data_IF_632432672495
#
_entry.id   IF_632432672495
#
_cell.length_a   1.000
_cell.length_b   1.000
_cell.length_c   1.000
_cell.angle_alpha   90.00
_cell.angle_beta   90.00
_cell.angle_gamma   90.00
#
_symmetry.space_group_name_H-M   'P 1'
#
loop_
_entity.id
_entity.type
_entity.pdbx_description
1 polymer ?
#
# COMPACT_ATOMS: atom_id res chain seq x y z
N UNK A 1 2.53 -31.65 -1.24
CA UNK A 1 2.44 -30.44 -0.96
C UNK A 1 3.27 -29.68 -2.12
N UNK A 2 2.39 -29.18 -3.14
CA UNK A 2 3.31 -28.35 -4.21
C UNK A 2 3.57 -26.95 -3.33
N UNK A 3 4.39 -27.06 -2.74
CA UNK A 3 5.41 -25.67 -2.59
C UNK A 3 5.02 -24.65 -3.43
N UNK A 4 4.02 -23.74 -3.01
CA UNK A 4 3.85 -22.57 -4.34
C UNK A 4 4.40 -21.16 -3.72
N UNK A 5 5.55 -21.71 -3.96
CA UNK A 5 7.06 -20.57 -4.41
C UNK A 5 6.58 -19.42 -4.25
N UNK A 6 7.21 -18.31 -4.41
CA UNK A 6 7.24 -17.23 -4.20
C UNK A 6 7.26 -16.59 -6.00
N UNK A 7 7.30 -17.73 -6.77
CA UNK A 7 7.71 -17.81 -8.33
C UNK A 7 6.87 -17.47 -9.23
N UNK A 8 5.38 -17.60 -8.75
CA UNK A 8 4.06 -17.22 -9.54
C UNK A 8 3.24 -16.06 -9.21
N UNK A 9 4.02 -15.10 -9.61
CA UNK A 9 3.15 -13.21 -9.79
C UNK A 9 2.33 -13.85 -10.83
N UNK A 10 2.15 -14.32 -11.81
CA UNK A 10 1.34 -14.45 -13.19
C UNK A 10 0.10 -14.83 -12.95
N UNK A 11 -0.85 -13.26 -13.09
CA UNK A 11 -1.99 -13.20 -13.28
C UNK A 11 -2.66 -13.03 -11.21
N UNK A 12 -1.71 -13.04 -10.35
CA UNK A 12 -2.17 -12.38 -9.27
C UNK A 12 -2.76 -10.73 -9.13
N UNK A 13 -3.43 -10.81 -8.41
CA UNK A 13 -4.19 -9.40 -8.28
C UNK A 13 -3.53 -8.92 -6.87
N UNK A 14 -2.62 -7.35 -7.66
CA UNK A 14 -1.92 -6.90 -6.97
C UNK A 14 -2.60 -5.31 -6.54
N UNK A 15 -3.07 -4.91 -5.48
CA UNK A 15 -3.52 -3.67 -4.96
C UNK A 15 -2.38 -2.80 -4.66
N UNK A 16 -1.92 -1.54 -4.76
CA UNK A 16 -0.96 -0.47 -4.92
C UNK A 16 -1.22 0.46 -4.66
N UNK A 17 -1.32 1.09 -3.07
CA UNK A 17 -1.71 2.36 -3.01
C UNK A 17 -0.38 3.40 -3.49
N UNK A 18 -0.90 4.26 -3.95
CA UNK A 18 0.09 5.39 -4.62
C UNK A 18 1.09 4.95 -5.19
N UNK A 19 0.58 3.98 -6.08
CA UNK A 19 1.25 3.87 -7.97
C UNK A 19 1.39 4.38 -9.04
N UNK A 20 0.83 5.73 -8.93
CA UNK A 20 0.59 6.50 -10.03
C UNK A 20 2.43 7.56 -10.40
N UNK A 21 2.61 7.39 -9.25
CA UNK A 21 4.53 8.02 -9.21
C UNK A 21 5.30 7.46 -8.53
N UNK A 22 6.71 7.76 -9.05
CA UNK A 22 7.62 7.13 -8.00
C UNK A 22 8.02 5.72 -7.78
N UNK A 23 8.01 5.43 -6.51
CA UNK A 23 8.04 3.76 -5.88
C UNK A 23 7.43 3.39 -6.41
N UNK A 24 6.03 3.83 -5.97
CA UNK A 24 4.73 3.18 -6.44
C UNK A 24 4.57 2.98 -7.89
N UNK A 25 4.56 3.54 -9.08
CA UNK A 25 4.71 3.95 -10.38
C UNK A 25 5.71 2.92 -10.89
N UNK A 26 7.11 2.57 -10.62
CA UNK A 26 8.23 1.28 -10.35
C UNK A 26 7.80 0.05 -10.27
N UNK A 27 7.13 0.03 -9.16
CA UNK A 27 6.08 -1.40 -8.68
C UNK A 27 5.07 -1.60 -9.29
N UNK A 28 4.06 -1.21 -9.79
CA UNK A 28 3.19 -1.03 -10.69
C UNK A 28 3.76 -1.67 -12.14
N UNK A 29 5.28 -1.46 -12.65
CA UNK A 29 5.91 -1.45 -14.10
C UNK A 29 6.76 -3.02 -13.79
N UNK A 30 6.98 -3.55 -12.34
CA UNK A 30 7.77 -4.53 -12.14
C UNK A 30 6.33 -5.73 -12.13
N UNK A 31 5.54 -5.71 -11.43
CA UNK A 31 4.47 -6.20 -10.98
C UNK A 31 3.71 -6.73 -12.95
N UNK A 32 3.43 -5.49 -13.64
CA UNK A 32 3.06 -5.52 -15.20
C UNK A 32 4.09 -6.75 -15.75
N UNK A 33 5.29 -6.48 -15.94
CA UNK A 33 6.58 -7.26 -16.67
C UNK A 33 6.32 -8.50 -16.25
N UNK A 34 6.19 -9.37 -14.64
CA UNK A 34 5.55 -10.91 -14.39
C UNK A 34 4.56 -11.25 -14.68
N UNK A 35 3.32 -10.34 -15.14
CA UNK A 35 2.48 -10.74 -15.69
C UNK A 35 1.05 -10.78 -14.65
N UNK A 36 1.46 -10.14 -13.89
CA UNK A 36 0.18 -9.49 -12.44
C UNK A 36 -1.14 -9.01 -12.95
N UNK A 37 -2.10 -8.62 -12.46
CA UNK A 37 -3.20 -7.73 -12.90
C UNK A 37 -3.00 -6.26 -11.20
N UNK A 38 -2.74 -5.63 -11.95
CA UNK A 38 -2.58 -4.13 -10.74
C UNK A 38 -3.67 -3.46 -11.43
N UNK A 39 -4.12 -3.42 -9.55
CA UNK A 39 -5.23 -2.20 -9.28
C UNK A 39 -4.35 -1.78 -8.30
N UNK A 40 -4.97 0.24 -9.31
CA UNK A 40 -3.63 1.28 -8.49
C UNK A 40 -5.05 2.19 -7.61
N UNK A 41 -4.50 2.50 -7.04
CA UNK A 41 -5.19 3.29 -5.40
C UNK A 41 -4.18 4.39 -5.59
N UNK A 42 -4.54 6.26 -6.25
CA UNK A 42 -4.15 7.11 -5.96
C UNK A 42 -4.85 8.29 -6.23
N UNK A 43 -4.61 9.16 -5.85
CA UNK A 43 -4.95 10.94 -5.50
C UNK A 43 -5.09 11.58 -7.05
N UNK A 44 -3.67 11.06 -7.58
CA UNK A 44 -3.42 11.57 -8.81
C UNK A 44 -3.83 10.79 -10.32
N UNK A 45 -5.03 11.52 -10.70
CA UNK A 45 -6.29 10.58 -11.76
C UNK A 45 -5.10 11.15 -13.33
N UNK A 46 -4.17 11.99 -13.81
CA UNK A 46 -3.69 12.32 -14.59
C UNK A 46 -2.15 11.17 -14.81
N UNK A 47 -1.40 10.79 -13.75
CA UNK A 47 -0.59 10.33 -13.52
C UNK A 47 -0.54 9.04 -13.91
N UNK A 48 -2.07 8.07 -12.92
CA UNK A 48 -2.65 7.43 -13.33
C UNK A 48 -2.82 6.99 -14.40
N UNK A 49 -3.60 7.39 -15.02
CA UNK A 49 -3.89 7.12 -16.83
C UNK A 49 -2.75 7.10 -17.57
N UNK A 50 -1.68 8.58 -17.18
CA UNK A 50 -0.71 7.94 -18.48
C UNK A 50 0.02 6.80 -18.05
N UNK A 51 0.45 6.67 -16.51
CA UNK A 51 0.59 5.23 -16.55
C UNK A 51 0.24 4.07 -16.84
N UNK A 52 -0.87 4.03 -16.66
CA UNK A 52 -2.16 2.48 -17.21
C UNK A 52 -1.70 2.54 -19.25
N UNK A 53 -1.58 3.68 -19.60
CA UNK A 53 -1.17 3.84 -20.94
C UNK A 53 -0.16 3.23 -21.62
N UNK A 54 1.00 2.78 -21.29
CA UNK A 54 2.34 2.46 -20.71
C UNK A 54 2.28 0.93 -20.66
N UNK A 55 1.10 0.30 -20.08
CA UNK A 55 1.47 -0.84 -19.49
C UNK A 55 0.56 -2.05 -20.56
N UNK A 56 1.47 -3.62 -20.40
CA UNK A 56 0.75 -4.54 -21.18
C UNK A 56 -0.86 -5.15 -20.24
N UNK A 57 -1.00 -5.22 -19.17
CA UNK A 57 -2.30 -5.84 -18.61
C UNK A 57 -3.40 -5.06 -18.43
N UNK A 58 -4.28 -6.10 -18.11
CA UNK A 58 -5.42 -5.10 -17.55
C UNK A 58 -5.76 -4.66 -17.01
N UNK A 59 -4.81 -3.97 -16.30
CA UNK A 59 -4.73 -2.91 -15.17
C UNK A 59 -5.95 -1.64 -14.93
N UNK A 60 -5.90 -1.29 -13.79
CA UNK A 60 -7.15 -0.93 -12.86
C UNK A 60 -6.56 0.44 -12.51
N UNK A 61 -6.98 1.52 -12.44
CA UNK A 61 -7.10 2.95 -11.60
C UNK A 61 -8.34 2.97 -10.67
N UNK A 62 -8.17 3.22 -9.71
CA UNK A 62 -9.48 4.15 -9.29
C UNK A 62 -8.85 5.17 -8.56
N UNK A 63 -9.09 6.77 -8.55
CA UNK A 63 -8.83 7.59 -7.94
C UNK A 63 -9.49 7.65 -6.36
N UNK A 64 -8.84 7.92 -5.19
CA UNK A 64 -8.76 7.97 -4.11
C UNK A 64 -8.11 8.74 -3.07
N UNK A 65 -8.80 9.43 -2.44
CA UNK A 65 -7.74 10.15 -1.32
C UNK A 65 -7.69 9.33 0.21
N UNK A 66 -6.37 8.78 0.25
CA UNK A 66 -6.59 7.65 1.23
C UNK A 66 -6.77 8.04 2.55
N UNK A 67 -6.63 9.46 2.91
CA UNK A 67 -7.39 10.14 3.96
C UNK A 67 -8.71 9.87 4.90
N UNK A 68 -9.39 9.67 3.41
CA UNK A 68 -10.80 9.47 3.92
C UNK A 68 -10.81 7.68 3.50
N UNK A 69 -11.47 7.00 4.88
CA UNK A 69 -11.20 5.89 5.00
C UNK A 69 -12.48 5.17 4.45
N UNK A 70 -13.90 5.33 4.15
CA UNK A 70 -14.93 5.20 3.20
C UNK A 70 -14.76 5.27 1.73
N UNK A 71 -13.65 6.05 1.08
CA UNK A 71 -13.39 6.61 -0.27
C UNK A 71 -12.31 5.51 -0.57
N UNK A 72 -11.31 4.80 0.72
CA UNK A 72 -10.49 3.43 0.62
C UNK A 72 -11.38 2.44 0.20
N UNK A 73 -12.10 1.96 1.12
CA UNK A 73 -12.74 0.94 1.37
C UNK A 73 -13.64 0.71 -0.23
N UNK A 74 -14.36 1.97 -0.22
CA UNK A 74 -14.71 1.68 -1.75
C UNK A 74 -14.12 1.27 -3.11
N UNK A 75 -12.80 2.39 -2.98
CA UNK A 75 -11.96 2.26 -3.83
C UNK A 75 -11.12 0.77 -4.06
N UNK A 76 -10.80 0.06 -2.94
CA UNK A 76 -10.69 -1.31 -2.54
C UNK A 76 -11.85 -2.60 -3.43
N UNK A 77 -13.08 -2.13 -2.82
CA UNK A 77 -13.84 -2.77 -3.64
C UNK A 77 -14.55 -3.04 -4.81
N UNK A 78 -14.33 -1.51 -5.62
CA UNK A 78 -14.38 -1.59 -6.56
C UNK A 78 -13.31 -2.04 -7.88
N UNK A 79 -12.33 -2.47 -7.07
CA UNK A 79 -11.24 -2.49 -7.89
C UNK A 79 -11.70 -4.77 -7.99
N UNK A 80 -11.88 -4.67 -6.47
CA UNK A 80 -12.01 -6.75 -6.50
C UNK A 80 -13.83 -6.93 -7.38
N UNK A 81 -14.12 -5.86 -7.60
CA UNK A 81 -15.20 -6.38 -8.91
C UNK A 81 -14.82 -6.26 -9.72
N UNK A 82 -13.56 -5.15 -10.49
CA UNK A 82 -13.07 -5.25 -11.85
C UNK A 82 -12.02 -6.05 -12.24
N UNK A 83 -11.17 -6.96 -11.03
CA UNK A 83 -10.04 -7.51 -11.47
C UNK A 83 -9.98 -8.88 -10.80
N UNK A 84 -11.00 -8.79 -9.50
CA UNK A 84 -10.72 -10.04 -8.49
C UNK A 84 -10.31 -9.31 -6.94
N UNK A 85 -9.91 -10.43 -5.93
CA UNK A 85 -9.97 -9.94 -5.29
C UNK A 85 -7.96 -10.01 -4.76
N UNK A 86 -7.56 -9.19 -3.90
CA UNK A 86 -6.56 -9.04 -3.98
C UNK A 86 -5.49 -9.91 -3.53
N UNK A 87 -4.82 -10.55 -3.78
CA UNK A 87 -3.74 -11.57 -3.52
C UNK A 87 -2.27 -11.07 -2.87
N UNK A 88 -1.84 -9.77 -3.40
CA UNK A 88 -0.85 -8.92 -2.80
C UNK A 88 -1.96 -7.65 -2.56
N UNK A 89 -1.32 -7.00 -1.15
CA UNK A 89 -1.34 -5.29 -0.86
C UNK A 89 0.26 -4.91 -0.55
N UNK A 90 0.15 -3.84 -1.42
CA UNK A 90 1.29 -3.05 -1.79
C UNK A 90 0.97 -1.39 -0.67
N UNK A 91 1.27 -1.37 0.32
CA UNK A 91 0.90 -0.23 1.44
C UNK A 91 2.24 0.79 0.97
N UNK A 92 1.94 1.55 -0.42
CA UNK A 92 3.29 2.26 -0.69
C UNK A 92 3.12 4.25 -0.49
N UNK A 93 1.89 4.31 -0.37
CA UNK A 93 1.47 5.99 -0.39
C UNK A 93 1.89 6.71 0.81
N UNK A 94 2.85 7.31 0.43
CA UNK A 94 3.47 8.19 1.80
C UNK A 94 3.82 9.93 1.29
N UNK A 95 4.07 10.53 2.36
CA UNK A 95 4.19 12.15 2.13
C UNK A 95 5.24 13.01 2.94
N UNK A 96 6.00 13.31 2.43
CA UNK A 96 7.27 13.74 3.51
C UNK A 96 7.93 14.46 3.21
N UNK A 97 6.58 15.71 3.39
CA UNK A 97 7.40 17.27 3.17
C UNK A 97 7.72 17.61 4.43
N UNK A 98 9.05 18.69 4.28
CA UNK A 98 10.04 18.77 5.59
C UNK A 98 9.38 19.72 5.97
N UNK A 99 9.34 20.31 7.17
CA UNK A 99 8.74 21.24 8.21
C UNK A 99 9.55 21.81 9.23
N UNK A 100 9.37 22.83 9.78
CA UNK A 100 10.00 23.45 10.99
C UNK A 100 9.08 22.71 11.96
N UNK A 101 9.30 21.70 13.22
CA UNK A 101 8.48 21.59 13.96
C UNK A 101 7.46 22.60 14.92
N UNK A 102 8.48 23.70 14.70
CA UNK A 102 7.51 24.61 15.29
C UNK A 102 6.66 25.25 14.71
N UNK A 103 6.01 24.80 13.77
CA UNK A 103 5.34 25.28 12.71
C UNK A 103 4.00 24.45 12.52
N UNK A 104 4.17 23.12 13.05
CA UNK A 104 3.30 21.77 13.12
C UNK A 104 1.84 22.27 14.00
N UNK A 105 0.75 22.34 13.52
CA UNK A 105 -0.02 22.20 14.12
C UNK A 105 -1.11 20.87 14.12
N UNK A 106 -1.84 20.84 14.78
CA UNK A 106 -2.91 19.04 15.11
C UNK A 106 -3.47 18.99 13.79
N UNK A 107 -3.73 20.15 13.28
CA UNK A 107 -4.22 19.62 11.60
C UNK A 107 -3.26 19.18 10.44
N UNK A 108 -1.55 19.55 10.54
CA UNK A 108 -0.90 18.95 10.13
C UNK A 108 -0.21 17.92 10.19
N UNK A 109 -0.18 17.56 11.68
CA UNK A 109 0.29 16.25 12.29
C UNK A 109 -1.05 15.04 12.26
N UNK A 110 -2.35 15.42 12.24
CA UNK A 110 -3.22 14.40 11.68
C UNK A 110 -2.99 13.95 10.10
N UNK A 111 -3.12 14.82 9.39
CA UNK A 111 -2.93 14.42 8.11
C UNK A 111 -1.53 13.64 8.13
N UNK A 112 -0.21 14.05 8.19
CA UNK A 112 0.61 13.20 8.52
C UNK A 112 0.58 11.87 8.45
N UNK A 113 -0.40 11.69 9.83
CA UNK A 113 -0.61 10.62 10.51
C UNK A 113 -1.36 9.83 9.01
N UNK A 114 -2.80 10.05 8.88
CA UNK A 114 -3.54 10.03 7.49
C UNK A 114 -3.14 8.79 6.80
N UNK A 115 -2.08 10.20 6.06
CA UNK A 115 -1.84 9.46 4.52
C UNK A 115 0.10 8.82 4.84
N UNK A 116 0.44 8.68 6.09
CA UNK A 116 1.69 7.58 5.95
C UNK A 116 1.33 6.76 6.87
N UNK A 117 0.13 6.56 7.49
CA UNK A 117 -0.05 5.32 8.60
C UNK A 117 -1.38 4.78 8.65
N UNK A 118 -2.07 5.43 8.81
CA UNK A 118 -3.49 5.18 9.35
C UNK A 118 -4.45 4.55 7.98
N UNK A 119 -4.42 5.29 6.86
CA UNK A 119 -4.91 3.74 5.77
C UNK A 119 -3.95 2.73 5.59
N UNK A 120 -2.78 2.49 6.06
CA UNK A 120 -2.40 1.35 5.44
C UNK A 120 -3.05 0.33 6.89
N UNK A 121 -3.16 0.46 8.03
CA UNK A 121 -4.50 -0.30 8.90
C UNK A 121 -5.72 -1.06 7.96
N UNK A 122 -6.20 0.09 8.05
CA UNK A 122 -7.95 -0.06 6.87
C UNK A 122 -7.52 -0.92 5.69
N UNK A 123 -6.79 -0.56 4.97
CA UNK A 123 -6.13 -1.29 3.70
C UNK A 123 -6.23 -3.13 4.15
N UNK A 124 -5.03 -3.20 4.72
CA UNK A 124 -4.89 -4.38 5.43
C UNK A 124 -6.51 -4.84 6.13
N UNK A 125 -7.42 -4.96 7.16
CA UNK A 125 -8.24 -4.55 7.55
C UNK A 125 -9.66 -5.06 6.56
N UNK A 126 -9.51 -4.56 5.71
CA UNK A 126 -10.51 -4.57 4.55
C UNK A 126 -10.09 -5.62 3.42
N UNK A 127 -8.80 -5.71 3.18
CA UNK A 127 -8.43 -7.30 2.56
C UNK A 127 -7.66 -8.88 3.25
N UNK A 128 -7.41 -8.31 4.17
CA UNK A 128 -6.57 -9.45 4.98
C UNK A 128 -8.16 -10.89 4.84
N UNK A 129 -9.75 -10.04 5.27
CA UNK A 129 -10.27 -11.28 5.39
C UNK A 129 -10.31 -12.48 4.39
N UNK A 130 -10.05 -12.27 3.16
CA UNK A 130 -10.97 -13.00 1.92
C UNK A 130 -9.41 -14.16 1.82
N UNK A 131 -8.04 -13.07 2.24
CA UNK A 131 -6.45 -13.49 2.19
C UNK A 131 -6.45 -14.65 3.09
N UNK A 132 -7.04 -14.83 4.61
CA UNK A 132 -7.72 -15.57 5.49
C UNK A 132 -8.09 -16.62 5.35
N UNK A 133 -9.32 -16.50 4.67
CA UNK A 133 -10.01 -17.21 4.04
C UNK A 133 -9.37 -18.22 3.16
N UNK A 134 -8.87 -17.90 2.29
CA UNK A 134 -7.76 -18.67 1.27
C UNK A 134 -6.91 -19.07 1.63
N UNK A 135 -6.09 -18.66 2.93
CA UNK A 135 -5.03 -18.91 3.59
C UNK A 135 -3.70 -18.73 2.61
N UNK A 136 -3.76 -17.83 2.09
CA UNK A 136 -3.33 -16.93 1.05
C UNK A 136 -2.90 -15.81 0.42
N UNK A 137 -1.74 -15.06 1.08
CA UNK A 137 -1.36 -14.19 0.54
C UNK A 137 -0.42 -12.93 0.95
N UNK A 138 0.32 -11.88 0.55
CA UNK A 138 1.13 -11.50 0.69
C UNK A 138 0.62 -9.85 1.07
N UNK A 139 1.80 -9.03 1.97
CA UNK A 139 1.40 -7.91 2.17
C UNK A 139 2.74 -6.68 2.28
N UNK A 140 2.60 -5.98 2.08
CA UNK A 140 4.16 -4.98 1.95
C UNK A 140 3.77 -3.80 2.52
N UNK A 141 4.42 -3.04 3.35
CA UNK A 141 4.49 -2.20 3.93
C UNK A 141 5.75 -1.36 3.39
N UNK A 142 5.28 -0.27 2.55
CA UNK A 142 6.32 0.80 2.62
C UNK A 142 6.91 1.30 3.82
N UNK A 143 7.95 1.09 4.33
CA UNK A 143 8.62 1.91 5.43
C UNK A 143 9.61 3.32 5.57
N UNK A 144 10.69 3.19 5.86
CA UNK A 144 12.07 4.51 5.75
C UNK A 144 12.44 4.03 6.72
N UNK A 145 14.01 4.01 6.16
CA UNK A 145 15.55 4.53 6.91
C UNK A 145 14.93 5.75 8.07
N UNK A 146 14.47 6.58 7.61
CA UNK A 146 14.28 8.11 8.08
C UNK A 146 14.30 8.55 9.67
N UNK A 147 13.64 7.46 10.19
CA UNK A 147 13.57 7.39 11.56
C UNK A 147 14.33 6.90 12.50
N UNK A 148 15.12 6.31 11.54
CA UNK A 148 15.97 5.18 12.35
C UNK A 148 18.23 5.87 12.08
N UNK A 149 18.21 6.44 11.07
CA UNK A 149 18.94 7.97 10.78
C UNK A 149 18.86 8.83 11.63
N UNK A 150 18.13 8.93 12.20
CA UNK A 150 17.80 10.34 13.18
C UNK A 150 17.69 11.75 12.29
N UNK A 151 16.95 11.41 11.25
CA UNK A 151 16.59 12.71 10.11
C UNK A 151 16.39 13.72 10.64
N UNK A 152 16.12 14.64 10.08
CA UNK A 152 15.72 16.13 10.38
C UNK A 152 14.62 16.92 9.70
N UNK A 153 13.76 17.34 9.77
CA UNK A 153 13.17 18.62 8.94
C UNK A 153 11.54 17.50 8.70
N UNK A 154 11.26 16.37 9.33
CA UNK A 154 10.13 15.49 9.04
C UNK A 154 9.29 14.69 10.40
N UNK A 155 9.33 15.45 11.56
CA UNK A 155 9.31 14.56 12.75
C UNK A 155 8.02 13.62 12.58
N UNK A 156 6.68 14.35 12.03
CA UNK A 156 5.84 13.77 11.38
C UNK A 156 6.22 12.66 10.99
N UNK A 157 5.77 13.03 9.42
CA UNK A 157 6.79 11.37 8.99
C UNK A 157 7.43 10.42 9.58
N UNK A 158 8.57 10.76 10.11
CA UNK A 158 9.57 10.01 11.22
C UNK A 158 8.44 9.07 12.15
N UNK A 159 8.07 10.03 12.92
CA UNK A 159 6.79 8.85 13.52
C UNK A 159 5.82 8.04 12.83
N UNK A 160 5.57 8.52 11.86
CA UNK A 160 4.39 7.69 11.58
C UNK A 160 4.99 6.18 10.95
N UNK A 161 6.32 6.70 9.87
CA UNK A 161 7.23 5.51 9.22
C UNK A 161 7.73 4.63 10.59
N UNK A 162 8.07 4.99 11.69
CA UNK A 162 8.25 3.97 12.94
C UNK A 162 7.47 3.13 13.61
N UNK A 163 6.36 3.76 13.38
CA UNK A 163 4.87 2.86 13.69
C UNK A 163 4.25 2.46 13.10
N UNK A 164 4.93 2.05 11.65
CA UNK A 164 4.63 1.29 10.22
C UNK A 164 5.37 -0.02 10.12
N UNK A 165 6.33 0.36 10.91
CA UNK A 165 7.52 -0.97 11.77
C UNK A 165 6.37 -2.00 12.84
N UNK A 166 6.11 -1.10 13.96
CA UNK A 166 5.25 -1.85 15.11
C UNK A 166 4.01 -2.62 14.31
N UNK A 167 3.45 -1.63 13.55
CA UNK A 167 2.05 -1.89 12.76
C UNK A 167 2.32 -3.45 11.84
N UNK A 168 3.48 -3.30 11.30
CA UNK A 168 4.10 -4.48 10.04
C UNK A 168 4.04 -6.19 11.37
N UNK A 169 4.73 -5.76 12.40
CA UNK A 169 5.52 -6.80 13.25
C UNK A 169 3.97 -7.55 14.18
N UNK A 170 3.26 -6.46 14.42
CA UNK A 170 1.79 -6.88 15.08
C UNK A 170 1.45 -7.70 14.26
N UNK A 171 0.76 -7.23 12.80
CA UNK A 171 -0.01 -7.75 11.82
C UNK A 171 0.77 -8.97 11.52
N UNK A 172 1.49 -9.55 11.32
CA UNK A 172 2.57 -10.29 10.85
C UNK A 172 2.24 -11.93 11.77
N UNK A 173 2.23 -10.93 13.14
CA UNK A 173 1.70 -12.22 14.12
C UNK A 173 0.27 -12.34 13.98
N UNK A 174 -0.56 -11.56 14.00
CA UNK A 174 -1.90 -11.72 13.66
C UNK A 174 -1.91 -12.69 12.26
N UNK A 175 -1.65 -12.28 11.32
CA UNK A 175 -2.19 -12.87 10.19
C UNK A 175 -1.37 -14.29 9.72
N UNK A 176 0.04 -14.64 10.84
CA UNK A 176 0.92 -15.58 10.00
C UNK A 176 0.16 -16.69 10.17
N UNK A 177 -0.25 -16.90 11.56
CA UNK A 177 -1.37 -17.97 11.64
C UNK A 177 -2.50 -18.38 10.41
N UNK A 178 -2.65 -17.50 9.74
CA UNK A 178 -3.31 -18.28 8.61
C UNK A 178 -2.58 -18.12 7.01
N UNK A 179 -1.18 -18.10 7.44
CA UNK A 179 -0.03 -18.54 6.15
C UNK A 179 0.19 -17.23 4.81
N UNK A 180 -0.43 -16.68 6.00
CA UNK A 180 -0.14 -15.06 5.34
C UNK A 180 1.51 -14.17 5.35
N UNK A 181 1.79 -13.67 4.41
CA UNK A 181 3.61 -12.72 4.59
C UNK A 181 2.80 -11.67 4.73
N UNK A 182 3.15 -10.95 5.87
CA UNK A 182 3.75 -9.80 5.95
C UNK A 182 5.26 -9.12 5.97
N UNK A 183 5.09 -7.96 5.49
CA UNK A 183 6.24 -7.54 5.57
C UNK A 183 6.76 -6.28 5.53
N UNK A 184 7.65 -5.21 5.91
CA UNK A 184 8.01 -4.45 5.83
C UNK A 184 9.70 -4.16 5.21
N UNK A 185 9.43 -3.12 3.90
CA UNK A 185 10.38 -2.80 3.44
C UNK A 185 10.80 -1.27 3.94
#
# INVERSE_FOLDING_TARGET
>A
AVSRGLGDVYKRQVFITGGASGIGASTVRAFDRQGAVVGIIDIDNASANQLITDLHGPHQFVQCDLRNIDELNSAISKLERKIGKAQVLVNNAARDDRHDWREIDANYWNERMDINLRHMFFAIQQIAPWMIDERCGSIVNIGSNSWWECGAGFPAYATAKSAVHGLTRTMARELGAYNLSLIHI
#
